data_IF_185842638903
#
_entry.id   IF_185842638903
#
_cell.length_a   1.000
_cell.length_b   1.000
_cell.length_c   1.000
_cell.angle_alpha   90.00
_cell.angle_beta   90.00
_cell.angle_gamma   90.00
#
_symmetry.space_group_name_H-M   'P 1'
#
loop_
_entity.id
_entity.type
_entity.pdbx_description
1 polymer ?
#
# COMPACT_ATOMS: atom_id res chain seq x y z
N UNK A 1 -38.39 56.38 -34.19
CA UNK A 1 -38.47 56.25 -32.69
C UNK A 1 -37.26 56.48 -31.58
N UNK A 2 -36.92 57.64 -30.98
CA UNK A 2 -35.87 57.22 -30.36
C UNK A 2 -35.55 57.11 -28.79
N UNK A 3 -34.73 55.81 -28.93
CA UNK A 3 -35.03 55.10 -27.70
C UNK A 3 -34.29 56.50 -26.17
N UNK A 4 -35.09 55.72 -25.28
CA UNK A 4 -34.57 56.36 -24.25
C UNK A 4 -33.24 55.57 -23.97
N UNK A 5 -32.63 56.78 -22.84
CA UNK A 5 -31.03 55.97 -22.04
C UNK A 5 -31.61 54.62 -21.14
N UNK A 6 -31.07 53.91 -21.08
CA UNK A 6 -31.03 52.57 -20.29
C UNK A 6 -31.01 52.98 -18.82
N UNK A 7 -30.23 54.24 -18.31
CA UNK A 7 -30.47 54.77 -16.89
C UNK A 7 -31.70 54.96 -16.32
N UNK A 8 -32.66 54.82 -15.97
CA UNK A 8 -34.26 54.76 -15.61
C UNK A 8 -34.39 56.74 -15.17
N UNK A 9 -33.17 57.10 -14.62
CA UNK A 9 -33.55 58.19 -14.39
C UNK A 9 -33.10 59.54 -15.08
N UNK A 10 -32.48 58.96 -16.45
CA UNK A 10 -31.98 60.16 -17.59
C UNK A 10 -33.08 60.31 -18.66
N UNK A 11 -33.30 61.14 -18.45
CA UNK A 11 -34.10 62.00 -19.84
C UNK A 11 -33.85 62.23 -21.31
N UNK A 12 -32.16 61.84 -21.49
CA UNK A 12 -31.89 62.08 -22.83
C UNK A 12 -32.38 60.66 -23.32
N UNK A 13 -32.08 61.63 -24.91
CA UNK A 13 -32.14 60.06 -25.84
C UNK A 13 -30.89 59.11 -25.59
N UNK A 14 -31.03 57.78 -26.22
CA UNK A 14 -29.79 56.89 -26.42
C UNK A 14 -29.17 57.15 -27.68
N UNK A 15 -27.78 57.20 -27.52
CA UNK A 15 -26.82 57.94 -28.49
C UNK A 15 -25.56 56.92 -29.09
N UNK A 16 -25.72 55.86 -28.32
CA UNK A 16 -24.69 54.47 -28.22
C UNK A 16 -25.23 53.22 -27.52
N UNK A 17 -25.33 52.46 -28.53
CA UNK A 17 -25.58 51.04 -27.71
C UNK A 17 -24.13 50.29 -27.12
N UNK A 18 -23.97 50.10 -26.29
CA UNK A 18 -23.00 49.26 -25.56
C UNK A 18 -22.87 47.89 -25.93
N UNK A 19 -22.40 47.57 -26.97
CA UNK A 19 -22.03 46.17 -27.57
C UNK A 19 -21.79 44.95 -26.20
N UNK A 20 -21.39 45.21 -25.31
CA UNK A 20 -20.89 44.31 -24.48
C UNK A 20 -22.09 44.00 -23.16
N UNK A 21 -23.10 44.92 -23.24
CA UNK A 21 -24.16 44.49 -22.25
C UNK A 21 -25.81 44.38 -23.32
N UNK A 22 -25.21 45.22 -24.65
CA UNK A 22 -26.62 45.48 -25.29
C UNK A 22 -27.45 46.58 -24.65
N UNK A 23 -26.92 47.62 -23.93
CA UNK A 23 -27.77 48.61 -23.19
C UNK A 23 -27.58 49.84 -23.94
N UNK A 24 -28.75 50.75 -24.02
CA UNK A 24 -28.57 52.02 -24.82
C UNK A 24 -28.72 52.60 -24.24
N UNK A 25 -27.40 53.50 -23.65
CA UNK A 25 -26.54 54.87 -23.15
C UNK A 25 -26.75 56.53 -23.95
N UNK A 26 -27.06 57.44 -23.43
CA UNK A 26 -26.84 58.81 -23.61
C UNK A 26 -25.11 58.71 -23.74
N UNK A 27 -24.74 59.77 -24.64
CA UNK A 27 -23.05 60.13 -24.22
C UNK A 27 -22.37 60.19 -23.37
N UNK A 28 -22.98 60.96 -22.26
CA UNK A 28 -22.23 61.13 -21.19
C UNK A 28 -22.47 59.76 -19.68
N UNK A 29 -23.35 58.90 -20.10
CA UNK A 29 -23.69 57.80 -19.42
C UNK A 29 -23.17 56.70 -20.27
N UNK A 30 -22.60 56.81 -21.32
CA UNK A 30 -21.43 55.78 -21.78
C UNK A 30 -20.53 55.85 -21.52
N UNK A 31 -19.70 57.07 -21.13
CA UNK A 31 -18.43 57.45 -20.15
C UNK A 31 -18.52 57.18 -19.05
N UNK A 32 -19.43 57.24 -18.66
CA UNK A 32 -19.59 56.88 -17.12
C UNK A 32 -19.52 54.95 -17.02
N UNK A 33 -20.26 54.44 -18.22
CA UNK A 33 -20.38 53.33 -18.21
C UNK A 33 -18.99 52.21 -18.33
N UNK A 34 -17.80 53.15 -19.59
CA UNK A 34 -17.16 52.80 -19.66
C UNK A 34 -15.95 53.05 -19.05
N UNK A 35 -16.13 54.17 -17.99
CA UNK A 35 -15.13 54.47 -16.75
C UNK A 35 -15.38 53.44 -15.73
N UNK A 36 -16.63 53.17 -15.34
CA UNK A 36 -16.80 51.94 -14.59
C UNK A 36 -16.61 50.65 -15.14
N UNK A 37 -16.51 50.08 -16.25
CA UNK A 37 -15.83 48.91 -16.94
C UNK A 37 -14.03 48.68 -16.43
N UNK A 38 -13.47 49.99 -16.73
CA UNK A 38 -12.39 50.20 -16.65
C UNK A 38 -11.64 50.41 -15.26
N UNK A 39 -12.45 50.68 -14.42
CA UNK A 39 -12.40 50.74 -12.66
C UNK A 39 -12.83 48.88 -12.15
N UNK A 40 -12.97 48.29 -13.14
CA UNK A 40 -13.02 46.56 -12.68
C UNK A 40 -12.23 45.97 -13.36
N UNK A 41 -11.10 46.57 -13.93
CA UNK A 41 -9.86 45.87 -14.29
C UNK A 41 -8.84 46.21 -13.05
N UNK A 42 -8.90 46.87 -12.19
CA UNK A 42 -7.81 47.34 -11.48
C UNK A 42 -7.86 46.17 -10.65
N UNK A 43 -8.86 46.06 -10.00
CA UNK A 43 -9.40 45.01 -8.75
C UNK A 43 -8.27 43.53 -9.48
N UNK A 44 -8.68 43.26 -11.02
CA UNK A 44 -8.16 41.96 -11.55
C UNK A 44 -6.56 42.06 -11.76
N UNK A 45 -5.89 43.28 -12.16
CA UNK A 45 -4.78 43.35 -12.12
C UNK A 45 -4.02 43.67 -10.68
N UNK A 46 -4.87 44.35 -9.93
CA UNK A 46 -4.05 43.62 -8.52
C UNK A 46 -4.05 41.92 -7.46
N UNK A 47 -5.02 41.08 -8.58
CA UNK A 47 -5.14 40.16 -8.14
C UNK A 47 -4.07 39.04 -9.39
N UNK A 48 -3.29 40.06 -10.29
CA UNK A 48 -2.48 38.54 -11.16
C UNK A 48 -1.23 39.59 -10.42
N UNK A 49 -1.00 40.63 -9.75
CA UNK A 49 -0.16 41.03 -9.26
C UNK A 49 -0.04 40.01 -7.81
N UNK A 50 -0.87 39.62 -7.13
CA UNK A 50 -0.76 39.08 -5.68
C UNK A 50 -0.24 37.49 -5.95
N UNK A 51 -0.87 37.04 -7.70
CA UNK A 51 -0.26 35.37 -8.32
C UNK A 51 0.84 35.85 -8.81
N UNK A 52 1.16 36.63 -9.24
CA UNK A 52 2.95 37.18 -9.89
C UNK A 52 3.83 36.95 -8.73
N UNK A 53 3.60 38.21 -7.42
CA UNK A 53 4.00 37.84 -6.33
C UNK A 53 3.99 36.40 -5.54
N UNK A 54 2.97 35.52 -5.57
CA UNK A 54 3.01 34.70 -5.19
C UNK A 54 3.94 33.60 -5.82
N UNK A 55 3.86 33.34 -7.34
CA UNK A 55 4.48 32.90 -7.99
C UNK A 55 6.25 32.89 -7.65
N UNK A 56 6.07 34.09 -7.91
CA UNK A 56 8.01 34.54 -7.37
C UNK A 56 8.77 34.08 -6.13
N UNK A 57 7.61 33.87 -4.98
CA UNK A 57 7.62 33.74 -3.85
C UNK A 57 8.16 31.85 -3.76
N UNK A 58 7.86 31.20 -4.90
CA UNK A 58 8.13 29.89 -4.88
C UNK A 58 9.87 29.70 -5.21
N UNK A 59 10.06 29.17 -4.14
CA UNK A 59 11.53 28.36 -4.16
C UNK A 59 11.75 26.94 -4.74
N UNK A 60 11.73 26.92 -6.14
CA UNK A 60 12.28 26.14 -7.06
C UNK A 60 13.12 25.29 -6.47
N UNK A 61 14.15 25.82 -6.02
CA UNK A 61 15.44 24.93 -5.51
C UNK A 61 14.53 24.15 -4.51
N UNK A 62 14.10 24.55 -3.41
CA UNK A 62 13.36 23.92 -2.33
C UNK A 62 12.49 22.55 -2.28
N UNK A 63 11.46 23.03 -3.64
CA UNK A 63 10.82 21.61 -4.06
C UNK A 63 11.90 20.44 -5.26
N UNK A 64 12.80 21.15 -5.90
CA UNK A 64 13.43 20.12 -6.33
C UNK A 64 14.35 19.41 -4.88
N UNK A 65 14.70 19.79 -3.99
CA UNK A 65 15.52 19.67 -2.92
C UNK A 65 14.85 18.82 -2.13
N UNK A 66 13.73 18.53 -1.94
CA UNK A 66 12.57 17.70 -1.53
C UNK A 66 12.49 16.37 -2.12
N UNK A 67 12.20 16.80 -3.55
CA UNK A 67 12.39 15.81 -4.50
C UNK A 67 14.20 14.83 -4.21
N UNK A 68 14.51 16.01 -4.40
CA UNK A 68 16.24 15.18 -4.67
C UNK A 68 16.18 14.05 -3.12
N UNK A 69 15.96 14.92 -2.23
CA UNK A 69 15.83 14.18 -1.05
C UNK A 69 15.56 12.76 -0.71
N UNK A 70 14.20 12.62 -1.16
CA UNK A 70 12.90 11.50 -1.58
C UNK A 70 14.11 10.23 -2.27
N UNK A 71 14.61 10.71 -3.35
CA UNK A 71 15.38 9.96 -4.78
C UNK A 71 16.92 9.47 -3.74
N UNK A 72 17.53 10.54 -2.75
CA UNK A 72 18.65 9.63 -1.97
C UNK A 72 18.20 8.97 -0.91
N UNK A 73 16.86 9.07 -0.19
CA UNK A 73 16.41 8.11 0.92
C UNK A 73 16.16 6.80 0.19
N UNK A 74 16.10 6.97 -1.21
CA UNK A 74 15.64 5.70 -1.76
C UNK A 74 16.64 4.93 -2.51
N UNK A 75 17.46 6.08 -2.67
CA UNK A 75 18.79 5.45 -3.68
C UNK A 75 19.42 4.85 -1.61
N UNK A 76 19.97 5.21 -1.14
CA UNK A 76 20.23 5.01 0.55
C UNK A 76 19.56 3.98 1.16
N UNK A 77 18.41 3.42 0.94
CA UNK A 77 17.75 2.71 1.44
C UNK A 77 17.55 1.25 0.10
N UNK A 78 17.99 1.69 -0.95
CA UNK A 78 17.88 0.11 -1.72
C UNK A 78 19.64 -0.16 -1.50
N UNK A 79 20.48 0.32 -1.02
CA UNK A 79 21.70 0.18 -0.90
C UNK A 79 21.79 -0.73 0.14
N UNK A 80 21.43 -0.38 1.10
CA UNK A 80 21.12 -1.33 3.36
C UNK A 80 20.63 -2.29 1.90
N UNK A 81 19.21 -2.69 1.75
CA UNK A 81 18.54 -3.72 1.72
C UNK A 81 19.12 -4.60 0.61
N UNK A 82 20.17 -4.32 -0.17
CA UNK A 82 21.40 -4.94 -0.97
C UNK A 82 22.75 -5.54 -0.16
N UNK A 83 22.96 -5.00 0.69
CA UNK A 83 23.71 -5.19 1.69
C UNK A 83 23.65 -5.78 2.78
N UNK A 84 22.40 -5.95 3.55
CA UNK A 84 21.71 -6.56 4.22
C UNK A 84 21.11 -8.22 4.04
N UNK A 85 20.80 -8.39 2.74
CA UNK A 85 20.76 -9.22 1.80
C UNK A 85 21.94 -10.62 1.33
N UNK A 86 22.97 -9.92 0.99
CA UNK A 86 24.25 -10.12 1.11
C UNK A 86 24.64 -10.47 1.87
N UNK A 87 24.98 -9.48 3.21
CA UNK A 87 25.07 -10.47 4.73
C UNK A 87 24.69 -11.63 5.16
N UNK A 88 23.37 -11.29 4.69
CA UNK A 88 22.57 -12.76 4.97
C UNK A 88 22.80 -14.14 3.76
N UNK A 89 23.07 -13.86 2.55
CA UNK A 89 23.63 -15.28 1.69
C UNK A 89 25.09 -15.63 2.31
N UNK A 90 26.05 -14.13 2.62
CA UNK A 90 27.11 -14.57 3.54
C UNK A 90 27.06 -15.87 4.44
N UNK A 91 26.02 -15.49 5.37
CA UNK A 91 26.07 -16.45 6.78
C UNK A 91 25.44 -17.97 6.20
N UNK A 92 24.72 -17.65 5.46
CA UNK A 92 23.97 -18.92 4.46
C UNK A 92 25.02 -19.85 4.45
N UNK A 93 25.82 -19.12 3.67
CA UNK A 93 27.06 -19.92 2.94
C UNK A 93 28.20 -20.35 3.73
N UNK A 94 28.40 -19.72 5.03
CA UNK A 94 29.18 -20.15 6.30
C UNK A 94 28.07 -21.15 6.88
N UNK A 95 27.21 -20.64 6.98
CA UNK A 95 26.06 -22.10 7.67
C UNK A 95 26.56 -23.76 7.11
N UNK A 96 25.89 -23.54 5.50
CA UNK A 96 26.26 -24.56 5.00
C UNK A 96 27.72 -25.30 4.77
N UNK A 97 28.50 -24.44 4.79
CA UNK A 97 30.25 -25.17 5.17
C UNK A 97 30.04 -25.07 6.33
N UNK A 98 29.96 -24.04 7.32
CA UNK A 98 30.60 -25.31 8.64
C UNK A 98 29.57 -26.94 8.93
N UNK A 99 28.21 -27.29 8.51
CA UNK A 99 27.96 -27.91 8.33
C UNK A 99 28.53 -29.47 7.60
N UNK A 100 28.95 -29.03 6.42
CA UNK A 100 29.61 -30.08 6.07
C UNK A 100 30.67 -30.13 6.97
N UNK A 101 31.73 -29.85 7.13
CA UNK A 101 33.31 -29.81 7.92
C UNK A 101 32.72 -30.77 9.54
N UNK A 102 30.98 -30.03 10.38
CA UNK A 102 31.37 -31.11 11.12
C UNK A 102 30.77 -32.06 11.14
N UNK A 103 30.17 -32.80 10.22
CA UNK A 103 29.78 -34.12 9.63
C UNK A 103 31.02 -34.54 9.71
N UNK A 104 32.07 -34.36 9.21
CA UNK A 104 33.53 -34.83 8.91
C UNK A 104 33.61 -35.40 10.36
N UNK A 105 33.85 -34.10 11.42
CA UNK A 105 34.06 -33.97 12.54
C UNK A 105 33.71 -35.16 13.66
N UNK A 106 32.23 -35.48 13.35
CA UNK A 106 31.53 -36.71 13.78
C UNK A 106 31.91 -37.85 13.46
N UNK A 107 32.09 -38.17 12.43
CA UNK A 107 33.05 -39.41 11.92
C UNK A 107 33.97 -38.93 12.13
N UNK A 108 34.87 -38.25 12.62
CA UNK A 108 36.41 -38.83 13.02
C UNK A 108 35.74 -39.08 14.26
N UNK A 109 35.35 -38.95 14.88
CA UNK A 109 35.00 -39.07 16.44
C UNK A 109 34.26 -40.18 16.88
N UNK A 110 33.57 -40.44 15.62
CA UNK A 110 33.04 -42.33 15.63
C UNK A 110 34.32 -42.84 15.29
N UNK A 111 35.12 -42.50 14.96
CA UNK A 111 36.46 -43.89 14.54
C UNK A 111 37.35 -44.03 15.97
N UNK A 112 37.12 -43.04 16.27
CA UNK A 112 37.91 -42.15 17.81
C UNK A 112 37.69 -43.68 18.70
N UNK A 113 36.09 -43.13 19.41
CA UNK A 113 35.98 -44.10 19.84
C UNK A 113 35.37 -45.27 19.65
N UNK A 114 35.51 -46.19 18.33
CA UNK A 114 35.77 -47.15 17.99
C UNK A 114 36.93 -47.70 18.26
N UNK A 115 37.90 -47.50 18.07
CA UNK A 115 39.24 -47.17 18.54
C UNK A 115 39.60 -47.56 19.92
N UNK A 116 39.36 -46.24 20.46
CA UNK A 116 39.57 -46.30 22.05
C UNK A 116 38.65 -47.83 22.32
N UNK A 117 37.46 -48.01 21.79
CA UNK A 117 36.64 -49.20 22.69
C UNK A 117 37.55 -50.56 22.57
N UNK A 118 38.28 -50.81 21.36
CA UNK A 118 39.20 -51.96 21.01
C UNK A 118 40.55 -52.41 21.28
N UNK A 119 40.67 -50.57 21.96
CA UNK A 119 41.87 -51.07 22.73
C UNK A 119 41.47 -51.00 24.01
N UNK A 120 40.41 -50.78 24.99
CA UNK A 120 39.75 -50.93 26.21
C UNK A 120 39.62 -52.55 26.61
N UNK A 121 39.06 -53.11 25.43
CA UNK A 121 38.54 -54.69 25.47
C UNK A 121 39.86 -55.79 25.10
N UNK A 122 40.75 -55.26 24.66
CA UNK A 122 42.46 -56.10 23.97
C UNK A 122 41.84 -56.96 23.31
N UNK A 123 40.84 -57.14 22.66
CA UNK A 123 40.37 -57.99 21.81
C UNK A 123 40.64 -57.79 20.21
N UNK A 124 41.06 -57.28 19.64
CA UNK A 124 41.46 -56.89 18.29
C UNK A 124 41.72 -57.83 17.21
N UNK A 125 40.44 -57.90 16.72
CA UNK A 125 40.75 -58.86 15.29
C UNK A 125 41.26 -58.38 14.03
N UNK A 126 41.68 -58.95 12.91
CA UNK A 126 41.97 -58.83 11.83
C UNK A 126 41.04 -57.47 10.92
N UNK A 127 39.99 -58.40 11.36
CA UNK A 127 38.63 -58.12 10.59
C UNK A 127 38.45 -56.14 11.61
N UNK A 128 38.25 -55.85 12.36
CA UNK A 128 38.64 -54.89 13.16
C UNK A 128 39.62 -53.82 12.45
N UNK A 129 41.02 -53.97 12.20
CA UNK A 129 41.70 -53.33 11.90
C UNK A 129 41.21 -52.97 10.52
N UNK A 130 41.01 -54.27 9.81
CA UNK A 130 41.04 -53.64 7.86
C UNK A 130 39.37 -53.13 8.11
N UNK A 131 38.32 -53.08 9.27
CA UNK A 131 37.15 -52.19 8.75
C UNK A 131 37.15 -50.74 9.04
N UNK A 132 38.30 -50.55 10.14
CA UNK A 132 38.76 -48.75 10.89
C UNK A 132 39.41 -48.21 9.59
N UNK A 133 40.55 -49.62 8.78
CA UNK A 133 41.05 -48.90 7.80
C UNK A 133 40.13 -48.59 6.65
N UNK A 134 39.16 -49.04 6.30
CA UNK A 134 38.34 -48.85 5.06
C UNK A 134 37.70 -47.54 5.78
N UNK A 135 37.14 -47.68 6.78
CA UNK A 135 36.75 -45.99 7.24
C UNK A 135 37.36 -44.78 7.41
N UNK A 136 39.23 -44.76 7.34
CA UNK A 136 39.99 -44.04 7.61
C UNK A 136 40.28 -44.00 6.30
N UNK A 137 39.99 -44.59 5.56
CA UNK A 137 40.16 -43.86 3.97
C UNK A 137 39.18 -44.06 2.83
N UNK A 138 37.89 -44.26 3.79
CA UNK A 138 36.69 -43.45 2.62
C UNK A 138 37.13 -41.99 3.43
N UNK A 139 37.03 -41.81 4.81
CA UNK A 139 36.91 -40.09 5.24
C UNK A 139 38.02 -39.63 4.89
N UNK A 140 39.25 -40.12 3.99
CA UNK A 140 40.08 -39.13 3.39
C UNK A 140 39.81 -38.71 2.11
N UNK A 141 39.05 -39.87 1.43
CA UNK A 141 38.46 -39.71 0.38
C UNK A 141 37.69 -38.43 0.29
N UNK A 142 36.16 -38.86 1.50
CA UNK A 142 35.40 -37.46 1.58
C UNK A 142 36.51 -35.84 1.60
N UNK A 143 37.16 -35.87 2.67
CA UNK A 143 38.14 -34.95 2.55
C UNK A 143 38.17 -34.40 1.46
N UNK A 144 39.15 -35.20 0.79
CA UNK A 144 39.49 -34.62 -1.00
C UNK A 144 38.58 -34.53 -1.72
N UNK A 145 37.66 -34.64 -1.79
CA UNK A 145 36.15 -34.75 -2.64
C UNK A 145 35.66 -32.90 -1.79
N UNK A 146 35.91 -32.52 -0.75
CA UNK A 146 35.35 -31.22 0.01
C UNK A 146 36.39 -30.00 0.00
N UNK A 147 38.01 -30.54 -0.19
CA UNK A 147 38.75 -29.78 -0.70
C UNK A 147 38.71 -29.38 -2.34
N UNK A 148 37.85 -30.15 -3.00
CA UNK A 148 38.02 -30.34 -4.52
C UNK A 148 36.21 -29.62 -4.84
N UNK A 149 35.52 -29.19 -3.77
CA UNK A 149 34.24 -29.10 -3.82
C UNK A 149 34.30 -27.38 -4.10
N UNK A 150 34.59 -26.87 -5.49
CA UNK A 150 34.17 -25.70 -5.20
C UNK A 150 32.52 -25.00 -5.39
N UNK A 151 31.97 -24.67 -4.28
CA UNK A 151 30.35 -24.40 -4.39
C UNK A 151 30.10 -23.19 -5.42
N UNK A 152 29.31 -23.68 -6.11
CA UNK A 152 28.76 -23.14 -6.94
C UNK A 152 28.04 -22.39 -6.59
N UNK A 153 28.02 -20.97 -6.58
CA UNK A 153 26.92 -19.43 -6.56
C UNK A 153 26.48 -19.41 -7.29
N UNK A 154 25.68 -19.54 -8.03
CA UNK A 154 24.55 -19.05 -9.25
C UNK A 154 24.10 -17.60 -8.67
N UNK A 155 24.68 -16.28 -9.28
CA UNK A 155 24.23 -15.20 -9.43
C UNK A 155 23.55 -14.84 -10.57
N UNK A 156 22.24 -14.58 -10.37
CA UNK A 156 21.49 -13.80 -11.94
C UNK A 156 21.48 -11.89 -11.26
N UNK A 157 22.06 -11.42 -12.36
CA UNK A 157 22.02 -9.91 -12.20
C UNK A 157 20.83 -9.59 -12.17
N UNK A 158 20.56 -8.71 -11.25
CA UNK A 158 19.10 -7.40 -11.05
C UNK A 158 19.04 -6.84 -11.96
N UNK A 159 17.76 -6.47 -12.60
CA UNK A 159 17.49 -6.03 -13.66
C UNK A 159 16.44 -4.07 -13.05
N UNK A 160 17.17 -3.32 -12.80
CA UNK A 160 15.87 -2.19 -12.66
C UNK A 160 15.11 -2.15 -13.50
N UNK A 161 13.64 -2.28 -13.05
CA UNK A 161 12.67 -1.98 -14.13
C UNK A 161 12.87 -0.11 -13.80
N UNK A 162 13.04 0.06 -15.19
CA UNK A 162 12.97 1.98 -15.31
C UNK A 162 11.61 2.53 -14.64
N UNK A 163 10.70 1.41 -14.41
CA UNK A 163 8.94 1.96 -14.10
C UNK A 163 9.05 2.32 -12.63
N UNK A 164 10.62 1.69 -11.63
CA UNK A 164 10.58 1.97 -10.41
C UNK A 164 10.44 3.77 -9.71
N UNK A 165 10.82 4.46 -11.41
CA UNK A 165 11.39 6.06 -10.92
C UNK A 165 10.01 6.46 -11.17
N UNK A 166 9.30 7.04 -11.50
CA UNK A 166 8.10 8.24 -12.38
C UNK A 166 7.89 9.80 -11.91
N UNK A 167 7.93 10.25 -12.40
CA UNK A 167 8.08 11.76 -12.22
C UNK A 167 6.35 12.36 -12.25
N UNK A 168 5.41 11.67 -11.71
CA UNK A 168 4.21 12.46 -11.46
C UNK A 168 3.78 13.63 -12.05
N UNK A 169 3.32 13.97 -13.34
CA UNK A 169 2.81 15.18 -13.73
C UNK A 169 1.24 15.76 -13.27
N UNK A 170 0.27 14.43 -12.94
CA UNK A 170 -0.23 14.84 -12.13
C UNK A 170 -0.65 15.76 -11.37
N UNK A 171 0.10 16.41 -11.06
CA UNK A 171 0.12 17.84 -10.16
C UNK A 171 -0.52 18.54 -10.59
N UNK A 172 -0.69 18.70 -12.03
CA UNK A 172 -1.31 19.60 -13.45
C UNK A 172 -2.73 18.85 -13.76
N UNK A 173 -3.45 17.85 -13.06
CA UNK A 173 -4.54 17.38 -12.95
C UNK A 173 -5.05 16.95 -11.78
N UNK A 174 -5.81 17.29 -11.63
CA UNK A 174 -6.67 17.49 -10.32
C UNK A 174 -7.42 15.81 -10.68
N UNK A 175 -7.06 15.10 -9.48
CA UNK A 175 -8.20 14.00 -9.49
C UNK A 175 -9.46 14.47 -9.97
N UNK A 176 -10.03 13.85 -10.67
CA UNK A 176 -11.50 14.05 -11.22
C UNK A 176 -12.47 12.71 -10.28
N UNK A 177 -13.20 12.80 -9.53
CA UNK A 177 -14.00 11.49 -9.22
C UNK A 177 -14.73 11.28 -10.60
N UNK A 178 -15.01 12.20 -11.55
CA UNK A 178 -15.86 11.76 -12.61
C UNK A 178 -15.15 11.14 -13.58
N UNK A 179 -14.30 10.55 -13.35
CA UNK A 179 -13.11 9.41 -14.26
C UNK A 179 -13.68 8.20 -13.83
N UNK A 180 -14.17 7.89 -12.41
CA UNK A 180 -14.87 6.63 -11.94
C UNK A 180 -16.41 6.56 -13.02
N UNK A 181 -16.95 7.56 -13.64
CA UNK A 181 -18.42 7.24 -14.13
C UNK A 181 -18.10 6.24 -14.97
N UNK A 182 -17.63 5.47 -15.86
CA UNK A 182 -17.70 4.10 -16.50
C UNK A 182 -16.10 3.12 -16.08
N UNK A 183 -16.30 2.22 -15.98
CA UNK A 183 -15.35 1.05 -16.19
C UNK A 183 -14.59 1.02 -17.48
N UNK A 184 -13.17 1.21 -17.37
CA UNK A 184 -12.72 0.82 -18.88
C UNK A 184 -12.98 -0.80 -19.33
N UNK A 185 -12.73 -1.57 -18.02
CA UNK A 185 -12.64 -3.31 -17.67
C UNK A 185 -13.25 -3.21 -16.84
N UNK A 186 -14.24 -4.40 -16.88
CA UNK A 186 -14.63 -5.56 -15.88
C UNK A 186 -14.57 -6.87 -16.10
N UNK A 187 -13.97 -7.53 -15.19
CA UNK A 187 -13.72 -8.63 -14.96
C UNK A 187 -15.32 -9.59 -13.91
N UNK A 188 -15.48 -10.29 -14.46
CA UNK A 188 -16.42 -11.46 -14.03
C UNK A 188 -16.69 -12.58 -12.70
N UNK A 189 -16.93 -11.75 -11.44
CA UNK A 189 -16.64 -12.65 -10.41
C UNK A 189 -17.29 -14.11 -10.55
N UNK A 190 -16.43 -14.93 -10.44
CA UNK A 190 -17.39 -16.50 -9.94
C UNK A 190 -17.23 -16.78 -8.81
N UNK A 191 -18.32 -17.24 -8.44
CA UNK A 191 -19.02 -18.37 -7.15
C UNK A 191 -17.75 -18.42 -6.54
N UNK A 192 -17.82 -18.39 -4.91
CA UNK A 192 -16.74 -18.68 -4.12
C UNK A 192 -15.54 -17.38 -4.06
N UNK A 193 -15.83 -16.71 -4.79
CA UNK A 193 -14.11 -15.76 -4.96
C UNK A 193 -14.65 -14.90 -3.51
N UNK A 194 -13.52 -14.63 -3.11
CA UNK A 194 -13.57 -13.46 -1.83
C UNK A 194 -13.48 -12.33 -3.00
N UNK A 195 -14.12 -10.96 -1.95
CA UNK A 195 -14.27 -9.65 -2.43
C UNK A 195 -12.93 -8.63 -2.09
N UNK A 196 -11.85 -9.42 -1.33
CA UNK A 196 -10.46 -8.92 -1.08
C UNK A 196 -9.58 -9.37 -2.05
N UNK A 197 -8.97 -8.33 -2.52
CA UNK A 197 -7.90 -7.97 -3.40
C UNK A 197 -6.44 -6.93 -3.39
N UNK A 198 -5.68 -7.27 -3.30
CA UNK A 198 -4.32 -6.30 -3.25
C UNK A 198 -3.31 -6.34 -4.49
N UNK A 199 -2.97 -5.37 -5.02
CA UNK A 199 -1.49 -5.00 -5.56
C UNK A 199 -0.49 -5.22 -5.15
N UNK A 200 0.21 -5.46 -5.67
CA UNK A 200 1.75 -5.55 -5.92
C UNK A 200 2.66 -4.41 -6.45
N UNK A 201 1.71 -3.70 -7.17
CA UNK A 201 1.99 -2.80 -8.41
C UNK A 201 2.72 -3.42 -9.87
N UNK A 202 2.95 -4.26 -9.87
CA UNK A 202 3.20 -5.07 -10.94
C UNK A 202 2.05 -6.37 -11.40
N UNK A 203 1.66 -6.79 -10.28
CA UNK A 203 0.70 -7.86 -10.25
C UNK A 203 -0.77 -7.32 -9.56
N UNK A 204 -1.94 -8.15 -9.79
CA UNK A 204 -2.98 -7.69 -8.97
C UNK A 204 -3.52 -9.10 -8.96
N UNK A 205 -3.02 -9.40 -7.19
CA UNK A 205 -3.20 -10.62 -6.53
C UNK A 205 -5.30 -10.49 -6.16
N UNK A 206 -5.99 -11.52 -6.49
CA UNK A 206 -7.21 -11.73 -6.30
C UNK A 206 -7.57 -12.97 -6.08
N UNK A 207 -8.56 -13.49 -5.39
CA UNK A 207 -8.83 -14.40 -5.21
C UNK A 207 -11.05 -15.27 -6.04
N UNK A 208 -10.35 -16.15 -6.61
CA UNK A 208 -11.53 -16.33 -7.88
C UNK A 208 -11.31 -18.14 -7.67
N UNK A 209 -12.93 -18.52 -7.48
CA UNK A 209 -13.03 -19.91 -7.71
C UNK A 209 -12.39 -20.57 -6.96
N UNK A 210 -12.18 -20.66 -5.83
CA UNK A 210 -11.07 -21.14 -4.85
C UNK A 210 -9.59 -20.89 -4.75
N UNK A 211 -8.74 -19.99 -5.87
CA UNK A 211 -7.44 -20.02 -6.75
C UNK A 211 -7.04 -18.64 -5.95
N UNK A 212 -6.16 -18.74 -5.78
CA UNK A 212 -5.23 -17.14 -5.56
C UNK A 212 -5.00 -17.11 -6.95
N UNK A 213 -5.19 -15.80 -7.71
CA UNK A 213 -4.99 -15.74 -9.23
C UNK A 213 -3.79 -14.58 -9.41
N UNK A 214 -2.82 -14.29 -9.86
CA UNK A 214 -2.30 -13.04 -10.18
C UNK A 214 -2.84 -12.99 -11.79
N UNK A 215 -3.12 -11.16 -11.81
CA UNK A 215 -3.47 -10.98 -12.41
C UNK A 215 -2.63 -9.72 -13.39
N UNK A 216 -1.88 -9.27 -14.33
CA UNK A 216 -1.04 -8.43 -15.22
C UNK A 216 -2.28 -7.42 -15.54
N UNK A 217 -1.52 -6.77 -16.43
CA UNK A 217 -1.67 -5.26 -17.03
C UNK A 217 -2.72 -5.41 -18.34
N UNK A 218 -2.44 -6.85 -18.69
CA UNK A 218 -3.75 -6.69 -19.65
C UNK A 218 -4.59 -7.69 -19.18
N UNK A 219 -4.50 -7.46 -18.04
CA UNK A 219 -5.95 -8.04 -16.83
C UNK A 219 -5.61 -9.65 -17.32
N UNK A 220 -4.77 -10.28 -17.50
CA UNK A 220 -5.17 -11.79 -17.85
C UNK A 220 -4.18 -12.82 -16.45
N UNK A 221 -5.00 -13.50 -16.31
CA UNK A 221 -4.68 -14.31 -15.40
C UNK A 221 -3.15 -15.13 -15.58
N UNK A 222 -1.91 -14.48 -15.14
CA UNK A 222 -0.75 -14.97 -15.17
C UNK A 222 -0.14 -16.68 -14.19
N UNK A 223 -1.01 -16.17 -13.30
CA UNK A 223 -0.47 -17.69 -12.68
C UNK A 223 -1.57 -17.65 -11.42
N UNK A 224 -1.93 -18.96 -11.33
CA UNK A 224 -3.05 -19.66 -10.16
C UNK A 224 -2.44 -20.07 -9.44
N UNK A 225 -2.88 -20.31 -8.16
CA UNK A 225 -2.96 -22.10 -6.90
C UNK A 225 -3.55 -21.69 -6.21
N UNK A 226 -4.60 -23.37 -5.74
CA UNK A 226 -5.53 -23.47 -5.39
C UNK A 226 -5.51 -22.76 -3.48
N UNK A 227 -6.45 -22.05 -3.19
CA UNK A 227 -6.48 -21.70 -1.78
C UNK A 227 -7.83 -22.67 -1.23
N UNK A 228 -6.87 -23.81 -0.31
CA UNK A 228 -7.34 -24.63 0.62
C UNK A 228 -7.59 -24.40 1.86
N UNK A 229 -7.48 -22.96 2.68
CA UNK A 229 -7.53 -22.70 3.66
C UNK A 229 -9.12 -21.90 3.62
N UNK A 230 -9.45 -21.10 4.88
CA UNK A 230 -10.54 -20.61 5.42
C UNK A 230 -10.84 -19.19 4.44
N UNK A 231 -11.94 -18.16 4.75
CA UNK A 231 -12.67 -16.94 4.04
C UNK A 231 -11.25 -16.09 4.08
N UNK A 232 -10.77 -15.17 3.53
CA UNK A 232 -10.34 -14.47 2.96
C UNK A 232 -10.95 -12.62 3.52
N UNK A 233 -10.43 -12.31 4.74
CA UNK A 233 -11.25 -11.21 5.50
C UNK A 233 -10.70 -9.80 4.07
N UNK A 234 -9.37 -10.08 4.20
CA UNK A 234 -8.21 -8.69 4.09
C UNK A 234 -6.91 -9.14 3.06
N UNK A 235 -6.25 -8.44 2.37
CA UNK A 235 -4.93 -8.70 2.02
C UNK A 235 -3.95 -7.22 1.99
N UNK A 236 -2.96 -7.19 2.37
CA UNK A 236 -1.70 -5.99 1.91
C UNK A 236 -0.57 -6.67 1.41
N UNK A 237 0.27 -5.87 0.78
CA UNK A 237 1.59 -6.56 0.18
C UNK A 237 2.89 -5.79 0.89
N UNK A 238 3.44 -6.65 0.99
CA UNK A 238 4.88 -6.41 1.76
C UNK A 238 6.27 -5.93 1.02
N UNK A 239 6.39 -4.85 0.48
CA UNK A 239 7.81 -4.87 0.10
C UNK A 239 9.40 -5.48 0.20
N UNK A 240 9.45 -5.35 2.00
CA UNK A 240 10.30 -5.81 2.54
C UNK A 240 10.08 -7.53 2.13
N UNK A 241 9.30 -7.95 2.33
CA UNK A 241 9.00 -9.48 2.00
C UNK A 241 9.06 -10.11 0.93
N UNK A 242 8.67 -9.05 -0.12
CA UNK A 242 8.37 -9.45 -1.25
C UNK A 242 7.32 -10.53 -1.49
N UNK A 243 6.29 -10.63 -0.69
CA UNK A 243 5.13 -11.43 -0.10
C UNK A 243 3.94 -10.33 -0.08
N UNK A 244 2.65 -11.15 -0.55
CA UNK A 244 1.50 -10.51 0.02
C UNK A 244 0.98 -11.64 1.49
N UNK A 245 0.41 -9.96 2.26
CA UNK A 245 -0.14 -10.95 3.66
C UNK A 245 -1.43 -11.22 3.08
N UNK A 246 -2.02 -12.40 3.59
CA UNK A 246 -3.21 -12.92 3.48
C UNK A 246 -3.90 -12.92 5.16
N UNK A 247 -5.02 -12.52 5.70
CA UNK A 247 -6.05 -12.59 6.84
C UNK A 247 -7.22 -13.23 6.21
N UNK A 248 -7.07 -14.20 7.09
CA UNK A 248 -8.22 -14.97 7.40
C UNK A 248 -9.08 -14.93 8.73
N UNK A 249 -9.98 -15.17 9.22
CA UNK A 249 -11.35 -15.23 10.70
C UNK A 249 -10.12 -15.84 11.53
N UNK A 250 -8.84 -16.63 11.72
CA UNK A 250 -8.01 -17.64 12.30
C UNK A 250 -6.74 -17.34 12.12
N UNK A 251 -6.57 -16.95 11.07
CA UNK A 251 -4.85 -17.18 10.58
C UNK A 251 -4.33 -15.82 9.97
N UNK A 252 -3.08 -15.89 9.32
CA UNK A 252 -2.47 -15.02 8.66
C UNK A 252 -1.33 -15.83 7.96
N UNK A 253 -1.31 -15.94 6.08
CA UNK A 253 -0.04 -16.54 5.54
C UNK A 253 0.52 -15.58 4.83
N UNK A 254 1.65 -16.03 4.58
CA UNK A 254 2.62 -15.09 3.84
C UNK A 254 2.42 -15.97 2.72
N UNK A 255 2.11 -15.43 1.42
CA UNK A 255 2.28 -15.36 -0.45
C UNK A 255 3.11 -15.29 -1.01
N UNK A 256 4.00 -15.79 -1.14
CA UNK A 256 5.51 -15.28 -2.31
C UNK A 256 4.76 -14.48 -3.66
N UNK A 257 5.52 -13.76 -4.35
CA UNK A 257 4.79 -13.04 -5.48
C UNK A 257 4.73 -13.78 -6.59
N UNK A 258 5.16 -15.04 -6.73
CA UNK A 258 5.35 -16.42 -7.69
C UNK A 258 3.82 -17.70 -7.37
N UNK A 259 3.21 -17.08 -6.26
CA UNK A 259 2.62 -18.35 -5.86
C UNK A 259 3.25 -19.03 -5.19
N UNK A 260 4.41 -19.80 -5.43
CA UNK A 260 5.20 -21.03 -5.39
C UNK A 260 4.94 -21.46 -3.89
N UNK A 261 4.76 -20.67 -3.24
CA UNK A 261 5.24 -20.70 -1.82
C UNK A 261 3.66 -20.21 -0.72
N UNK A 262 2.81 -20.32 0.14
CA UNK A 262 1.85 -19.66 1.26
C UNK A 262 2.14 -20.69 2.41
N UNK A 263 2.81 -19.50 3.21
CA UNK A 263 3.35 -19.99 4.65
C UNK A 263 2.32 -19.93 5.67
N UNK A 264 2.03 -20.78 6.62
CA UNK A 264 1.04 -19.70 7.85
C UNK A 264 2.56 -19.22 8.75
N UNK A 265 2.02 -17.85 9.15
CA UNK A 265 2.80 -17.14 9.90
C UNK A 265 2.22 -17.71 11.69
N UNK A 266 2.80 -18.24 12.38
CA UNK A 266 2.87 -19.34 13.26
C UNK A 266 2.93 -18.08 14.55
N UNK A 267 4.08 -17.23 14.24
CA UNK A 267 4.47 -15.68 15.63
C UNK A 267 3.41 -14.78 15.54
N UNK A 268 2.49 -14.65 15.10
CA UNK A 268 0.99 -13.72 15.64
C UNK A 268 0.19 -14.34 15.79
N UNK A 269 -0.04 -14.36 17.22
CA UNK A 269 -1.09 -14.82 18.23
C UNK A 269 -2.01 -14.05 18.06
N UNK A 270 -3.36 -14.89 17.81
CA UNK A 270 -4.81 -13.75 17.60
C UNK A 270 -6.03 -14.27 16.78
N UNK A 271 -6.94 -13.86 17.14
CA UNK A 271 -7.98 -14.46 16.33
C UNK A 271 -8.74 -13.15 15.56
N UNK A 272 -9.91 -12.91 14.78
CA UNK A 272 -10.76 -11.91 14.64
C UNK A 272 -10.29 -10.37 14.14
N UNK A 273 -8.94 -10.72 13.34
CA UNK A 273 -8.70 -10.10 12.16
C UNK A 273 -8.96 -9.31 11.54
N UNK A 274 -8.90 -8.23 10.97
CA UNK A 274 -10.16 -6.88 10.20
C UNK A 274 -9.47 -6.69 8.84
N UNK A 275 -8.04 -6.09 9.10
CA UNK A 275 -7.19 -5.40 7.72
C UNK A 275 -6.02 -5.39 8.52
N UNK A 276 -5.34 -5.43 7.41
CA UNK A 276 -3.61 -4.93 7.47
C UNK A 276 -2.93 -4.20 6.67
N UNK A 277 -2.06 -3.30 6.93
CA UNK A 277 -1.45 -2.73 6.41
C UNK A 277 -0.08 -2.80 6.66
N UNK A 278 1.13 -2.32 5.91
CA UNK A 278 2.60 -2.70 5.65
C UNK A 278 3.33 -1.31 5.43
N UNK A 279 4.02 -1.29 6.34
CA UNK A 279 5.47 -0.34 6.13
C UNK A 279 6.61 -1.35 5.86
N UNK A 280 7.53 -0.34 5.61
CA UNK A 280 9.04 -0.75 5.55
C UNK A 280 9.82 -1.97 6.50
N UNK A 281 8.79 -1.55 7.39
CA UNK A 281 9.62 -1.99 8.79
C UNK A 281 8.41 -3.31 9.45
N UNK A 282 7.47 -2.64 9.32
CA UNK A 282 5.75 -3.18 10.40
C UNK A 282 5.00 -3.58 9.58
N UNK A 283 4.36 -4.46 9.82
CA UNK A 283 3.22 -5.24 9.52
C UNK A 283 2.14 -5.04 10.84
N UNK A 284 0.90 -4.35 10.29
CA UNK A 284 0.28 -3.58 11.20
C UNK A 284 -0.95 -4.24 11.19
N UNK A 285 -1.82 -4.86 12.30
CA UNK A 285 -2.93 -5.70 12.01
C UNK A 285 -4.23 -4.92 13.06
N UNK A 286 -5.16 -4.80 12.44
CA UNK A 286 -6.44 -4.47 13.12
C UNK A 286 -7.23 -5.83 13.57
N UNK A 287 -8.32 -5.34 15.75
CA UNK A 287 -9.12 -6.25 15.36
C UNK A 287 -10.49 -6.26 14.87
N UNK A 288 -11.27 -6.95 14.33
CA UNK A 288 -12.74 -6.52 14.38
C UNK A 288 -13.49 -6.88 14.98
N UNK A 289 -13.36 -6.54 16.62
CA UNK A 289 -14.37 -6.18 17.16
C UNK A 289 -14.66 -4.75 17.93
N UNK A 290 -15.78 -4.87 18.33
CA UNK A 290 -16.41 -3.36 19.08
C UNK A 290 -15.03 -2.41 20.09
N UNK A 291 -14.78 -3.15 20.68
CA UNK A 291 -12.97 -2.90 21.24
C UNK A 291 -12.20 -2.87 20.14
N UNK A 292 -11.83 -2.19 19.08
CA UNK A 292 -11.04 -2.69 18.07
C UNK A 292 -9.20 -1.97 18.75
N UNK A 293 -8.52 -2.59 18.65
CA UNK A 293 -7.25 -2.28 18.88
C UNK A 293 -6.42 -2.63 17.41
N UNK A 294 -4.94 -1.59 17.28
CA UNK A 294 -3.94 -2.31 16.51
C UNK A 294 -2.87 -2.90 16.85
N UNK A 295 -2.60 -3.80 16.30
CA UNK A 295 -1.13 -4.37 17.03
C UNK A 295 -0.22 -4.38 15.50
N UNK A 296 1.52 -4.19 16.36
CA UNK A 296 2.54 -4.00 15.35
C UNK A 296 3.64 -5.13 15.77
N UNK A 297 3.68 -5.48 14.01
CA UNK A 297 4.60 -6.72 14.39
C UNK A 297 5.72 -6.09 13.79
N UNK A 298 7.43 -6.50 13.94
CA UNK A 298 8.37 -6.50 12.99
C UNK A 298 8.39 -6.74 11.75
N UNK A 299 8.08 -6.42 10.66
CA UNK A 299 8.89 -7.97 9.56
C UNK A 299 10.43 -8.33 9.48
N UNK A 300 11.11 -7.86 9.48
CA UNK A 300 12.68 -8.33 9.19
C UNK A 300 13.50 -8.35 11.05
N UNK A 301 14.26 -8.93 11.36
CA UNK A 301 14.60 -10.23 10.98
C UNK A 301 13.81 -11.25 10.85
N UNK A 302 12.46 -11.02 11.82
CA UNK A 302 11.43 -11.98 11.89
C UNK A 302 10.30 -11.51 12.23
N UNK A 303 8.80 -11.69 12.20
CA UNK A 303 8.02 -11.42 12.25
C UNK A 303 7.68 -11.15 13.81
N UNK A 304 8.21 -10.31 14.58
CA UNK A 304 7.91 -10.32 16.21
C UNK A 304 6.71 -9.22 16.56
N UNK A 305 5.97 -9.52 17.37
CA UNK A 305 5.26 -8.61 17.97
C UNK A 305 6.01 -7.16 18.61
N UNK A 306 5.50 -5.81 18.30
CA UNK A 306 6.12 -4.63 18.62
C UNK A 306 5.60 -3.75 20.14
N UNK A 307 4.25 -3.47 19.21
CA UNK A 307 3.59 -2.71 20.25
C UNK A 307 1.81 -2.54 19.67
N UNK A 308 0.90 -2.62 20.98
CA UNK A 308 -0.11 -2.75 20.68
C UNK A 308 -0.80 -1.16 20.97
N UNK A 309 -2.05 -0.82 20.39
CA UNK A 309 -2.46 0.56 20.56
C UNK A 309 -4.36 -0.05 20.61
N UNK A 310 -4.75 1.00 21.68
CA UNK A 310 -6.08 1.00 21.29
C UNK A 310 -6.56 2.09 21.03
N UNK A 311 -7.61 2.47 20.47
CA UNK A 311 -8.22 4.08 19.67
C UNK A 311 -8.41 4.55 20.92
N UNK A 312 -9.22 4.06 21.77
CA UNK A 312 -9.82 4.84 23.54
C UNK A 312 -9.46 3.97 24.81
N UNK A 313 -9.45 4.73 25.77
CA UNK A 313 -9.00 4.18 27.24
C UNK A 313 -10.36 3.77 27.57
N UNK A 314 -11.43 4.67 26.99
CA UNK A 314 -12.75 4.66 27.77
C UNK A 314 -13.15 3.27 27.59
N UNK A 315 -13.90 2.03 27.76
CA UNK A 315 -14.64 1.41 28.09
C UNK A 315 -16.11 1.11 27.14
N UNK A 316 -16.12 2.16 27.77
CA UNK A 316 -17.81 2.32 27.53
C UNK A 316 -18.12 2.40 25.70
N UNK A 317 -16.94 3.19 25.28
CA UNK A 317 -16.85 3.23 24.01
C UNK A 317 -16.74 2.05 22.74
N UNK A 318 -18.05 2.17 22.16
CA UNK A 318 -18.01 0.75 21.06
C UNK A 318 -17.61 1.24 19.86
N UNK A 319 -15.92 1.25 19.37
CA UNK A 319 -15.51 1.53 18.42
C UNK A 319 -14.67 0.12 17.56
N UNK A 320 -15.25 0.33 16.03
CA UNK A 320 -14.40 -1.23 15.48
C UNK A 320 -13.73 -0.45 14.15
N UNK A 321 -12.50 -0.62 14.10
CA UNK A 321 -11.79 -0.20 12.89
C UNK A 321 -11.73 -0.84 11.55
N UNK A 322 -12.42 -0.56 10.74
CA UNK A 322 -12.98 -1.42 9.45
C UNK A 322 -11.72 -1.59 8.46
N UNK A 323 -11.13 -0.38 8.15
CA UNK A 323 -9.78 -0.51 7.67
C UNK A 323 -9.05 0.03 7.78
N UNK A 324 -7.59 -0.11 7.72
CA UNK A 324 -6.36 0.33 8.35
C UNK A 324 -5.70 0.62 6.44
N UNK A 325 -4.89 1.55 6.43
CA UNK A 325 -3.86 2.10 5.12
C UNK A 325 -2.61 3.22 5.69
N UNK A 326 -1.65 2.51 5.66
CA UNK A 326 -0.34 2.63 5.86
C UNK A 326 0.16 4.18 4.89
N UNK A 327 0.71 5.16 5.08
CA UNK A 327 1.02 5.87 4.08
C UNK A 327 1.97 6.64 5.00
N UNK A 328 3.75 7.08 4.46
CA UNK A 328 4.54 8.14 4.79
C UNK A 328 4.45 8.03 6.68
N UNK A 329 4.52 6.98 7.22
CA UNK A 329 4.27 7.13 9.08
C UNK A 329 3.44 7.34 9.92
N UNK A 330 2.50 7.35 8.78
CA UNK A 330 0.59 7.28 9.59
C UNK A 330 0.11 6.22 9.19
N UNK A 331 -1.05 6.15 9.72
CA UNK A 331 -1.71 5.14 9.94
C UNK A 331 -3.44 6.00 9.26
N UNK A 332 -3.65 5.51 8.22
CA UNK A 332 -5.32 6.14 7.97
C UNK A 332 -6.19 4.83 8.47
N UNK A 333 -7.76 5.11 9.74
CA UNK A 333 -7.87 3.98 9.90
C UNK A 333 -9.31 4.35 9.72
N UNK A 334 -10.23 3.47 9.02
CA UNK A 334 -11.69 4.03 9.42
C UNK A 334 -12.48 3.51 10.48
N UNK A 335 -13.12 4.17 11.05
CA UNK A 335 -13.86 3.92 12.38
C UNK A 335 -15.13 3.78 12.27
N UNK A 336 -15.83 2.63 12.98
CA UNK A 336 -17.22 2.79 13.31
C UNK A 336 -17.58 3.38 15.17
N UNK A 337 -18.33 3.75 15.19
CA UNK A 337 -18.48 4.16 16.73
C UNK A 337 -20.08 4.11 16.49
N UNK A 338 -20.75 2.73 17.43
CA UNK A 338 -21.85 2.44 17.75
C UNK A 338 -22.73 3.11 18.66
N UNK A 339 -22.05 3.81 19.34
CA UNK A 339 -22.97 4.79 20.48
C UNK A 339 -23.30 5.91 19.84
N UNK A 340 -22.61 6.50 19.16
CA UNK A 340 -22.45 8.23 18.14
C UNK A 340 -23.35 7.71 17.10
N UNK A 341 -23.49 6.80 16.63
CA UNK A 341 -23.54 6.37 15.13
C UNK A 341 -23.01 7.43 14.71
N UNK A 342 -21.49 7.22 14.45
CA UNK A 342 -20.85 8.30 13.50
C UNK A 342 -19.45 7.04 12.87
N UNK A 343 -19.27 7.18 11.43
CA UNK A 343 -18.82 6.84 10.95
C UNK A 343 -17.69 8.12 10.49
N UNK A 344 -16.58 7.54 10.73
CA UNK A 344 -15.20 8.29 10.46
C UNK A 344 -13.78 7.84 9.78
N UNK A 345 -13.35 8.40 9.63
CA UNK A 345 -11.56 8.54 8.85
C UNK A 345 -10.90 9.46 10.11
N UNK A 346 -9.77 8.74 10.27
CA UNK A 346 -8.57 9.18 11.10
C UNK A 346 -7.24 8.90 10.76
N UNK A 347 -6.30 10.16 10.88
CA UNK A 347 -5.02 9.80 10.40
C UNK A 347 -4.25 9.94 12.00
N UNK A 348 -3.39 8.87 12.04
CA UNK A 348 -2.49 8.83 13.19
C UNK A 348 -1.10 8.77 12.84
N UNK A 349 -0.05 9.32 13.76
CA UNK A 349 0.98 9.07 13.48
C UNK A 349 1.55 7.59 13.82
N UNK A 350 2.06 6.73 13.37
CA UNK A 350 2.54 5.28 13.77
C UNK A 350 3.83 5.66 14.95
N UNK A 351 4.10 6.71 14.91
CA UNK A 351 5.48 6.23 16.14
C UNK A 351 4.96 6.67 17.34
N UNK A 352 3.79 7.73 17.12
CA UNK A 352 2.87 8.13 18.59
C UNK A 352 1.78 7.57 19.00
N UNK A 353 0.80 7.37 17.96
CA UNK A 353 -0.66 6.99 17.59
C UNK A 353 -1.04 8.26 17.99
N UNK A 354 -0.56 9.50 17.82
CA UNK A 354 -1.27 10.56 18.45
C UNK A 354 -2.26 10.82 17.10
N UNK A 355 -3.59 11.66 16.73
CA UNK A 355 -4.77 11.86 16.13
C UNK A 355 -3.83 13.26 15.31
N UNK A 356 -3.54 13.04 14.26
CA UNK A 356 -3.13 13.83 12.87
C UNK A 356 -4.47 15.31 13.06
N UNK A 357 -5.37 14.18 12.45
CA UNK A 357 -6.67 14.78 12.30
C UNK A 357 -7.95 13.69 12.40
N UNK A 358 -9.39 14.20 11.89
CA UNK A 358 -10.39 13.01 11.95
C UNK A 358 -11.68 14.20 10.78
N UNK A 359 -11.66 13.32 10.43
CA UNK A 359 -12.80 13.79 9.22
C UNK A 359 -14.24 12.48 10.03
N UNK A 360 -15.25 13.48 10.14
CA UNK A 360 -16.97 12.79 10.56
C UNK A 360 -17.29 12.85 8.55
N UNK A 361 -17.87 11.34 8.52
CA UNK A 361 -18.03 11.16 7.27
C UNK A 361 -19.71 11.50 6.86
N UNK A 362 -20.25 12.28 6.32
CA UNK A 362 -22.09 12.41 6.41
C UNK A 362 -22.42 11.66 5.17
N UNK A 363 -22.44 10.46 5.70
CA UNK A 363 -22.87 9.36 5.63
C UNK A 363 -24.08 8.61 6.68
N UNK A 364 -25.21 7.97 5.65
CA UNK A 364 -25.97 6.92 7.45
C UNK A 364 -25.44 5.81 7.85
N UNK A 365 -25.69 6.34 8.87
CA UNK A 365 -25.23 5.21 10.23
C UNK A 365 -25.45 4.12 9.77
N UNK A 366 -25.21 2.26 9.59
CA UNK A 366 -25.24 1.22 9.82
C UNK A 366 -23.44 0.25 9.99
N UNK A 367 -23.67 -0.84 10.45
CA UNK A 367 -22.66 -1.94 10.77
C UNK A 367 -22.08 -2.37 10.05
N UNK A 368 -22.17 -1.67 8.80
CA UNK A 368 -21.40 -2.14 7.37
C UNK A 368 -19.88 -1.60 7.60
N UNK A 369 -18.76 -2.47 6.79
CA UNK A 369 -17.64 -1.87 6.60
C UNK A 369 -17.11 -0.70 5.87
N UNK A 370 -16.65 0.26 6.11
CA UNK A 370 -15.66 1.58 5.19
C UNK A 370 -14.66 0.81 4.70
N UNK A 371 -14.25 1.01 3.73
CA UNK A 371 -13.14 1.03 2.92
C UNK A 371 -12.60 2.31 2.41
N UNK A 372 -10.93 2.03 2.33
CA UNK A 372 -10.25 3.37 1.81
C UNK A 372 -9.54 3.08 1.61
N UNK A 373 -8.93 4.21 0.43
CA UNK A 373 -7.62 3.74 -0.14
C UNK A 373 -6.72 5.10 -0.80
N UNK A 374 -5.64 5.33 -0.43
CA UNK A 374 -4.87 6.22 -0.92
C UNK A 374 -4.84 6.84 -2.44
N UNK A 375 -4.84 7.79 -2.44
CA UNK A 375 -5.20 8.37 -3.91
C UNK A 375 -3.99 9.13 -3.90
N UNK A 376 -3.61 9.71 -5.26
CA UNK A 376 -2.34 10.74 -5.39
C UNK A 376 -2.84 12.24 -4.78
N UNK A 377 -1.20 12.18 -4.34
CA UNK A 377 -0.75 13.49 -3.22
C UNK A 377 -1.58 13.57 -1.82
N UNK A 378 -1.56 12.32 -1.17
CA UNK A 378 -1.83 11.77 0.30
C UNK A 378 -3.15 12.18 0.41
N UNK A 379 -4.44 11.92 -0.73
CA UNK A 379 -5.91 12.18 -0.41
C UNK A 379 -5.97 10.54 -0.40
N UNK A 380 -7.31 10.95 0.09
CA UNK A 380 -7.96 9.72 -0.14
C UNK A 380 -9.34 9.12 -0.37
N UNK A 381 -9.27 8.32 -0.43
CA UNK A 381 -10.90 7.88 -1.28
C UNK A 381 -11.31 6.73 -0.23
N UNK A 382 -12.60 7.20 0.42
CA UNK A 382 -13.40 6.27 1.41
C UNK A 382 -14.64 5.84 0.68
N UNK A 383 -14.98 4.46 0.56
CA UNK A 383 -15.97 4.17 0.04
C UNK A 383 -16.99 3.56 1.24
N UNK A 384 -18.29 4.01 0.95
CA UNK A 384 -19.05 3.08 1.66
C UNK A 384 -20.17 2.39 1.07
N UNK A 385 -19.71 1.41 1.40
CA UNK A 385 -20.64 0.12 0.92
C UNK A 385 -22.31 0.07 0.69
N UNK A 386 -23.30 0.88 2.24
CA UNK A 386 -24.35 1.09 1.98
C UNK A 386 -24.60 1.53 1.13
N UNK A 387 -24.67 2.76 1.00
CA UNK A 387 -24.92 3.85 0.34
C UNK A 387 -24.25 3.92 -1.20
N UNK A 388 -23.35 3.14 -1.46
CA UNK A 388 -22.75 3.43 -2.45
C UNK A 388 -21.64 4.62 -2.52
N UNK A 389 -22.17 5.58 -1.67
CA UNK A 389 -20.91 6.54 -1.79
C UNK A 389 -19.21 6.70 -1.61
N UNK A 390 -18.73 7.45 -2.60
CA UNK A 390 -16.81 7.68 -2.71
C UNK A 390 -17.21 9.11 -1.91
N UNK A 391 -16.24 9.20 -0.88
CA UNK A 391 -16.11 10.44 -0.74
C UNK A 391 -14.33 10.40 -0.86
N UNK A 392 -14.13 11.90 -1.18
CA UNK A 392 -12.62 12.37 -1.94
C UNK A 392 -12.03 12.89 -0.36
N UNK A 393 -11.61 12.36 0.47
CA UNK A 393 -10.95 13.31 1.39
C UNK A 393 -8.89 13.96 0.89
N UNK A 394 -9.41 15.47 1.21
CA UNK A 394 -7.99 15.56 1.28
C UNK A 394 -6.87 15.04 2.19
N UNK A 395 -5.64 15.82 1.50
CA UNK A 395 -4.64 15.61 3.24
C UNK A 395 -5.05 16.09 4.18
N UNK A 396 -5.45 17.12 4.38
CA UNK A 396 -6.09 18.00 5.81
C UNK A 396 -6.77 17.17 6.28
N UNK A 397 -7.52 16.21 5.92
CA UNK A 397 -8.80 15.57 6.56
C UNK A 397 -10.03 16.52 5.98
N UNK A 398 -10.54 17.23 5.10
CA UNK A 398 -11.93 18.11 4.40
C UNK A 398 -12.13 17.00 3.36
N UNK A 399 -13.36 17.01 3.07
CA UNK A 399 -14.19 16.70 2.22
C UNK A 399 -14.01 17.75 1.03
N UNK A 400 -13.22 17.01 -0.19
CA UNK A 400 -13.60 17.31 -1.37
C UNK A 400 -14.81 17.76 -2.23
N UNK A 401 -15.18 16.24 -2.33
CA UNK A 401 -15.89 15.79 -3.17
C UNK A 401 -16.54 14.70 -2.51
N UNK A 402 -18.09 14.38 -2.87
CA UNK A 402 -18.39 12.95 -3.76
C UNK A 402 -19.05 12.51 -4.59
N UNK A 403 -19.14 11.70 -4.41
CA UNK A 403 -20.29 10.38 -5.79
C UNK A 403 -20.66 9.79 -5.60
N UNK A 404 -22.22 9.47 -6.18
CA UNK A 404 -22.64 7.98 -5.75
C UNK A 404 -22.14 7.00 -7.14
N UNK A 405 -21.54 5.71 -6.56
CA UNK A 405 -20.93 5.09 -7.52
C UNK A 405 -22.32 4.02 -7.68
N UNK A 406 -22.40 3.59 -8.80
CA UNK A 406 -23.69 2.70 -9.50
C UNK A 406 -24.18 1.31 -8.32
N UNK A 407 -22.56 0.75 -8.44
CA UNK A 407 -22.65 -0.28 -7.11
C UNK A 407 -22.27 -0.74 -5.87
N UNK A 408 -22.60 -1.84 -5.32
CA UNK A 408 -21.95 -1.47 -3.69
C UNK A 408 -20.71 -1.81 -3.81
N UNK A 409 -19.94 -0.62 -3.69
CA UNK A 409 -18.13 -1.38 -3.32
C UNK A 409 -17.74 -1.89 -1.95
N UNK A 410 -17.56 -3.09 -2.77
CA UNK A 410 -16.77 -3.86 -1.28
C UNK A 410 -15.59 -3.77 -0.90
N UNK A 411 -14.69 -3.67 -2.24
CA UNK A 411 -13.10 -3.72 -1.93
C UNK A 411 -12.50 -2.55 -2.59
N UNK A 412 -11.57 -1.57 -2.44
CA UNK A 412 -10.77 -0.77 -3.31
C UNK A 412 -9.42 -1.37 -3.03
N UNK A 413 -8.85 -1.10 -4.34
CA UNK A 413 -7.26 -0.94 -4.13
C UNK A 413 -6.88 -0.15 -5.29
N UNK A 414 -5.36 0.24 -5.49
CA UNK A 414 -4.92 0.78 -6.88
C UNK A 414 -4.01 -0.54 -7.17
N UNK A 415 -4.31 -0.81 -8.55
CA UNK A 415 -3.59 -1.85 -9.38
C UNK A 415 -2.37 -0.25 -10.13
N UNK A 416 -1.30 -0.84 -10.19
CA UNK A 416 0.02 0.33 -10.22
C UNK A 416 -0.68 1.80 -9.94
N UNK A 417 -0.28 2.92 -10.32
CA UNK A 417 -0.58 4.22 -9.65
C UNK A 417 -1.41 5.33 -10.80
N UNK A 418 -2.54 4.34 -11.56
CA UNK A 418 -3.34 5.13 -12.13
C UNK A 418 -4.78 4.46 -12.60
N UNK A 419 -4.80 3.06 -12.17
CA UNK A 419 -6.30 2.22 -12.15
C UNK A 419 -6.74 1.76 -10.64
N UNK A 420 -7.83 2.30 -10.33
CA UNK A 420 -8.24 2.30 -9.46
C UNK A 420 -9.34 0.98 -9.99
N UNK A 421 -9.21 0.22 -8.73
CA UNK A 421 -9.99 -1.33 -9.05
C UNK A 421 -10.74 -0.97 -7.31
N UNK A 422 -12.07 -1.62 -7.87
CA UNK A 422 -13.42 -1.64 -7.67
C UNK A 422 -14.26 -3.25 -6.98
N UNK A 423 -13.74 -3.58 -6.15
CA UNK A 423 -14.64 -5.13 -6.37
C UNK A 423 -16.17 -5.30 -5.38
N UNK A 424 -17.16 -5.28 -6.14
CA UNK A 424 -18.08 -5.83 -6.20
C UNK A 424 -18.92 -7.10 -5.41
N UNK A 425 -20.30 -7.28 -5.38
CA UNK A 425 -20.40 -8.99 -5.74
C UNK A 425 -20.22 -9.12 -6.44
N UNK A 426 -20.49 -9.07 -7.94
CA UNK A 426 -20.85 -9.23 -8.99
C UNK A 426 -19.24 -9.36 -9.78
N UNK A 427 -18.57 -8.34 -10.08
CA UNK A 427 -17.95 -7.76 -10.81
C UNK A 427 -16.70 -7.11 -9.86
N UNK A 428 -15.25 -7.17 -10.86
CA UNK A 428 -13.81 -6.36 -10.44
C UNK A 428 -14.37 -5.00 -11.56
N UNK A 429 -14.56 -3.89 -11.10
CA UNK A 429 -14.36 -2.81 -11.97
C UNK A 429 -13.13 -2.47 -11.94
N UNK A 430 -12.25 -2.04 -13.20
CA UNK A 430 -11.19 -1.38 -13.73
C UNK A 430 -11.23 0.47 -14.12
N UNK A 431 -11.16 1.51 -13.33
CA UNK A 431 -11.05 2.73 -13.71
C UNK A 431 -9.75 3.55 -13.69
N UNK A 432 -9.46 3.69 -14.66
CA UNK A 432 -8.24 4.50 -14.93
C UNK A 432 -9.07 6.17 -14.99
N UNK A 433 -7.44 6.86 -14.20
CA UNK A 433 -7.87 7.68 -13.49
C UNK A 433 -6.67 8.67 -14.55
#
# INVERSE_FOLDING_TARGET
>A
MSQSCSIQTCKCTSRVLCQCCNQLFCRNHFMEHDDELNLKLNPLIDQINILTDQLNTFDINKLRNDSLKKLNQWHDECHRIIEDYYEQKCEELNKFTYKILDRQREEIDKIRFQINELLDKQETTYDDINSLTLSIDRLKQNLNEIDQLSINVNISPYKINKELISFDQSCLQEFNLLSILSSYSTMSRLNKSSIALVSNYQNLLIHQNSNLCLIDDELTITKQKEWIYDSIIHMCWSSVLNSFIIITAIDIFLVYEDLTLIQRIESIEGRLWQSCACSNSSLYLSTGTWDSSIREYSLIPSIKFVKHWKITQDKTQKQRIDNIIYNNKTLALTINNSINQIKSIELRSTETFDRLWSCQLNIDYNETVIRCCLSSHNQWLVFDWKTCKILHITQDGKVKESYTYKTEPLYVNFFRSNILVISTNKDINFHKL
#
